data_IF_423160161851
#
_entry.id   IF_423160161851
#
_cell.length_a   1.000
_cell.length_b   1.000
_cell.length_c   1.000
_cell.angle_alpha   90.00
_cell.angle_beta   90.00
_cell.angle_gamma   90.00
#
_symmetry.space_group_name_H-M   'P 1'
#
loop_
_entity.id
_entity.type
_entity.pdbx_description
1 polymer ?
#
# COMPACT_ATOMS: atom_id res chain seq x y z
N UNK A 1 -9.54 -25.98 51.83
CA UNK A 1 -9.70 -26.52 50.69
C UNK A 1 -8.77 -25.70 49.82
N UNK A 2 -7.21 -25.54 49.19
CA UNK A 2 -6.62 -25.12 48.58
C UNK A 2 -7.39 -25.22 46.84
N UNK A 3 -6.84 -24.21 46.29
CA UNK A 3 -6.99 -24.18 44.88
C UNK A 3 -5.89 -23.59 43.95
N UNK A 4 -5.05 -24.60 43.80
CA UNK A 4 -3.99 -24.01 42.75
C UNK A 4 -4.00 -23.77 41.27
N UNK A 5 -4.46 -22.60 41.07
CA UNK A 5 -4.19 -21.81 39.61
C UNK A 5 -2.96 -22.14 39.16
N UNK A 6 -2.74 -23.04 37.89
CA UNK A 6 -1.80 -23.50 37.27
C UNK A 6 -2.31 -22.00 35.85
N UNK A 7 -1.28 -21.55 35.83
CA UNK A 7 -0.97 -20.42 34.55
C UNK A 7 -0.35 -21.32 33.86
N UNK A 8 -0.90 -21.64 32.74
CA UNK A 8 -0.16 -22.44 31.02
C UNK A 8 0.13 -20.95 30.44
N UNK A 9 1.84 -20.44 30.88
CA UNK A 9 2.50 -20.30 30.04
C UNK A 9 3.03 -20.72 28.77
N UNK A 10 2.02 -20.53 27.41
CA UNK A 10 2.73 -20.83 26.28
C UNK A 10 2.83 -20.38 25.60
N UNK A 11 4.80 -20.78 25.46
CA UNK A 11 5.41 -20.11 24.87
C UNK A 11 5.29 -20.24 22.67
N UNK A 12 5.30 -19.17 22.65
CA UNK A 12 4.93 -19.25 21.35
C UNK A 12 6.24 -19.30 20.47
N UNK A 13 7.02 -20.21 20.08
CA UNK A 13 8.15 -20.31 19.67
C UNK A 13 7.95 -19.90 17.91
N UNK A 14 8.56 -18.44 17.87
CA UNK A 14 8.59 -17.99 16.35
C UNK A 14 9.48 -18.88 15.42
N UNK A 15 9.65 -19.81 14.98
CA UNK A 15 10.42 -20.55 13.83
C UNK A 15 10.42 -19.94 12.85
N UNK A 16 10.86 -18.72 12.97
CA UNK A 16 11.42 -18.24 11.72
C UNK A 16 11.95 -19.17 10.59
N UNK A 17 10.77 -19.24 9.46
CA UNK A 17 11.05 -19.74 7.98
C UNK A 17 12.03 -18.82 7.48
N UNK A 18 13.56 -19.35 7.63
CA UNK A 18 14.37 -18.52 6.72
C UNK A 18 13.96 -18.95 5.09
N UNK A 19 13.37 -18.16 4.33
CA UNK A 19 12.75 -18.14 3.51
C UNK A 19 13.96 -18.18 2.39
N UNK A 20 14.46 -19.07 1.82
CA UNK A 20 16.07 -19.45 0.90
C UNK A 20 15.85 -17.61 -0.06
N UNK A 21 16.86 -17.01 -0.06
CA UNK A 21 17.04 -15.84 -0.95
C UNK A 21 17.15 -16.75 -2.39
N UNK A 22 16.57 -16.52 -2.93
CA UNK A 22 15.94 -17.38 -4.08
C UNK A 22 15.85 -16.14 -5.20
N UNK A 23 17.04 -16.02 -5.99
CA UNK A 23 17.41 -15.43 -7.43
C UNK A 23 16.78 -13.90 -7.80
N UNK A 24 17.64 -12.78 -7.30
CA UNK A 24 17.44 -11.57 -7.46
C UNK A 24 18.17 -11.53 -9.09
N UNK A 25 17.03 -11.72 -10.12
CA UNK A 25 17.51 -11.39 -11.50
C UNK A 25 16.39 -11.02 -12.77
N UNK A 26 15.02 -11.41 -12.18
CA UNK A 26 13.97 -11.92 -13.51
C UNK A 26 12.66 -11.20 -13.28
N UNK A 27 12.15 -10.64 -11.86
CA UNK A 27 10.90 -10.62 -11.64
C UNK A 27 10.25 -8.96 -11.83
N UNK A 28 11.54 -8.03 -12.39
CA UNK A 28 11.48 -6.84 -13.01
C UNK A 28 10.62 -6.56 -13.80
N UNK A 29 10.39 -7.44 -14.59
CA UNK A 29 9.47 -7.36 -15.98
C UNK A 29 8.26 -8.11 -15.89
N UNK A 30 7.65 -8.73 -15.02
CA UNK A 30 6.45 -9.55 -14.59
C UNK A 30 5.66 -8.58 -14.43
N UNK A 31 4.51 -8.34 -15.17
CA UNK A 31 3.33 -7.64 -14.77
C UNK A 31 1.82 -8.28 -14.93
N UNK A 32 0.94 -7.97 -13.56
CA UNK A 32 -0.10 -8.34 -13.37
C UNK A 32 -1.49 -7.95 -13.06
N UNK A 33 -2.72 -7.90 -13.64
CA UNK A 33 -4.07 -7.81 -13.86
C UNK A 33 -5.07 -8.13 -12.90
N UNK A 34 -6.11 -7.51 -12.44
CA UNK A 34 -7.43 -8.38 -12.09
C UNK A 34 -8.64 -7.54 -12.53
N UNK A 35 -9.20 -8.08 -12.98
CA UNK A 35 -11.03 -7.76 -13.41
C UNK A 35 -11.68 -7.48 -12.45
N UNK A 36 -11.44 -7.91 -11.46
CA UNK A 36 -12.67 -8.07 -9.88
C UNK A 36 -11.80 -7.14 -8.75
N UNK A 37 -12.84 -6.58 -7.99
CA UNK A 37 -12.12 -6.07 -7.18
C UNK A 37 -11.93 -7.31 -5.81
N UNK A 38 -10.79 -6.70 -5.10
CA UNK A 38 -10.13 -7.70 -4.06
C UNK A 38 -9.99 -6.87 -2.84
N UNK A 39 -9.95 -7.96 -1.94
CA UNK A 39 -10.34 -6.83 -0.58
C UNK A 39 -9.73 -7.90 0.67
N UNK A 40 -8.80 -7.41 1.56
CA UNK A 40 -8.04 -8.19 1.95
C UNK A 40 -8.64 -7.96 3.73
N UNK A 41 -7.70 -8.51 4.53
CA UNK A 41 -7.87 -8.91 5.95
C UNK A 41 -7.67 -7.14 6.87
N UNK A 42 -7.24 -6.04 5.88
CA UNK A 42 -6.79 -5.01 6.75
C UNK A 42 -8.07 -4.02 6.27
N UNK A 43 -8.89 -4.34 5.11
CA UNK A 43 -9.89 -3.68 4.43
C UNK A 43 -9.38 -3.04 3.37
N UNK A 44 -8.06 -2.91 3.38
CA UNK A 44 -7.73 -2.53 2.03
C UNK A 44 -8.18 -3.06 0.76
N UNK A 45 -8.25 -2.43 -0.52
CA UNK A 45 -9.03 -3.15 -1.37
C UNK A 45 -8.20 -2.41 -2.70
N UNK A 46 -7.87 -3.48 -3.61
CA UNK A 46 -7.80 -3.35 -5.11
C UNK A 46 -8.60 -3.34 -5.92
N UNK A 47 -9.08 -1.96 -6.54
CA UNK A 47 -10.17 -2.30 -7.70
C UNK A 47 -9.46 -2.66 -8.73
N UNK A 48 -10.35 -2.73 -9.90
CA UNK A 48 -9.84 -3.99 -11.22
C UNK A 48 -8.54 -3.25 -11.92
N UNK A 49 -7.42 -3.12 -12.39
CA UNK A 49 -6.31 -2.73 -12.49
C UNK A 49 -5.69 -3.38 -13.52
N UNK A 50 -4.38 -2.85 -14.46
CA UNK A 50 -3.59 -3.56 -15.69
C UNK A 50 -2.37 -2.99 -15.13
N UNK A 51 -1.40 -3.45 -15.52
CA UNK A 51 0.35 -3.15 -15.48
C UNK A 51 0.82 -2.75 -14.47
N UNK A 52 0.29 -3.26 -13.35
CA UNK A 52 0.99 -4.24 -11.80
C UNK A 52 2.09 -4.52 -11.97
N UNK A 53 3.20 -4.12 -11.07
CA UNK A 53 4.40 -4.81 -10.96
C UNK A 53 4.33 -5.68 -9.74
N UNK A 54 3.36 -5.83 -8.78
CA UNK A 54 3.18 -6.50 -8.09
C UNK A 54 1.53 -7.07 -7.77
N UNK A 55 1.15 -8.01 -6.79
CA UNK A 55 0.05 -8.61 -6.87
C UNK A 55 -0.68 -8.30 -5.86
N UNK A 56 -2.29 -8.63 -5.70
CA UNK A 56 -2.45 -8.28 -4.57
C UNK A 56 -2.42 -9.07 -3.04
N UNK A 57 -1.54 -9.92 -2.63
CA UNK A 57 -1.16 -10.27 -1.71
C UNK A 57 -0.11 -9.67 -1.31
N UNK A 58 0.96 -8.94 -2.33
CA UNK A 58 2.10 -8.17 -1.82
C UNK A 58 1.63 -6.61 -1.56
N UNK A 59 0.45 -6.29 -1.93
CA UNK A 59 -0.11 -4.91 -1.65
C UNK A 59 -0.59 -4.81 0.17
N UNK A 60 -1.28 -6.07 0.29
CA UNK A 60 -2.16 -6.14 1.39
C UNK A 60 -0.70 -5.88 2.40
N UNK A 61 0.43 -6.98 2.33
CA UNK A 61 1.78 -7.18 2.91
C UNK A 61 1.91 -5.84 3.28
N UNK A 62 2.63 -4.82 2.16
CA UNK A 62 3.16 -3.86 2.14
C UNK A 62 2.20 -3.02 3.03
N UNK A 63 1.18 -3.13 3.01
CA UNK A 63 0.55 -1.85 3.76
C UNK A 63 0.63 -2.37 5.60
N UNK A 64 0.23 -3.85 5.90
CA UNK A 64 0.72 -4.54 6.86
C UNK A 64 1.58 -4.17 7.48
N UNK A 65 3.19 -4.21 6.56
CA UNK A 65 4.34 -3.75 7.05
C UNK A 65 4.40 -1.96 7.90
N UNK A 66 3.92 -1.43 7.01
CA UNK A 66 4.05 -0.25 6.93
C UNK A 66 2.79 0.45 8.46
N UNK A 67 1.89 -0.39 8.55
CA UNK A 67 1.21 -0.15 9.72
C UNK A 67 1.87 -0.56 11.20
N UNK A 68 2.53 -2.17 10.82
CA UNK A 68 3.56 -2.35 11.75
C UNK A 68 4.81 -1.54 12.30
N UNK A 69 5.79 -0.81 10.99
CA UNK A 69 6.52 0.37 11.37
C UNK A 69 5.83 1.66 12.19
N UNK A 70 4.69 1.66 11.71
CA UNK A 70 4.35 3.51 12.14
C UNK A 70 3.86 3.15 13.84
N UNK A 71 3.25 1.75 14.00
CA UNK A 71 2.80 1.03 15.38
C UNK A 71 1.26 1.47 15.06
N UNK A 72 0.63 1.87 14.29
CA UNK A 72 -0.68 2.44 14.71
C UNK A 72 -1.07 1.30 13.70
N UNK A 73 -3.06 0.81 13.55
CA UNK A 73 -3.77 0.05 12.90
C UNK A 73 -5.03 0.62 12.70
N UNK A 74 -5.64 0.51 10.74
CA UNK A 74 -6.56 1.24 10.42
C UNK A 74 -7.03 0.71 9.68
N UNK A 75 -8.30 1.06 8.84
CA UNK A 75 -8.91 0.42 7.32
C UNK A 75 -7.43 0.50 6.63
N UNK A 76 -8.10 -0.29 5.50
CA UNK A 76 -6.87 0.10 4.22
C UNK A 76 -7.58 0.88 3.57
N UNK A 77 -6.85 1.58 2.54
CA UNK A 77 -7.52 2.37 1.56
C UNK A 77 -7.77 1.49 0.53
N UNK A 78 -8.58 2.23 -0.71
CA UNK A 78 -8.65 1.70 -2.17
C UNK A 78 -7.35 2.05 -2.80
N UNK A 79 -6.66 0.96 -3.21
CA UNK A 79 -5.80 1.18 -4.31
C UNK A 79 -6.25 0.96 -6.27
N UNK A 80 -6.01 1.72 -6.90
CA UNK A 80 -5.89 1.49 -7.87
C UNK A 80 -4.75 1.79 -9.07
N UNK A 81 -4.21 1.02 -10.06
CA UNK A 81 -3.23 1.52 -11.06
C UNK A 81 -4.10 1.79 -11.99
N UNK A 82 -3.59 3.24 -12.94
CA UNK A 82 -4.44 3.69 -13.72
C UNK A 82 -3.09 4.64 -14.28
N UNK A 83 -3.20 4.97 -15.50
CA UNK A 83 -2.87 5.73 -16.12
C UNK A 83 -3.08 7.30 -15.72
N UNK A 84 -1.91 7.64 -15.26
CA UNK A 84 -2.53 9.94 -14.97
C UNK A 84 -2.43 10.18 -16.25
N UNK A 85 -1.75 9.86 -17.68
CA UNK A 85 -2.32 10.60 -18.80
C UNK A 85 -3.75 10.09 -19.57
N UNK A 86 -4.16 9.24 -19.18
CA UNK A 86 -5.46 9.06 -19.92
C UNK A 86 -6.83 8.83 -18.73
N UNK A 87 -6.39 9.36 -17.54
CA UNK A 87 -7.31 9.67 -16.24
C UNK A 87 -8.70 8.64 -16.74
N UNK A 88 -8.78 7.43 -16.52
CA UNK A 88 -9.69 6.58 -16.99
C UNK A 88 -10.91 6.66 -15.73
N UNK A 89 -12.41 7.12 -15.92
CA UNK A 89 -12.97 6.83 -15.21
C UNK A 89 -12.95 5.65 -14.15
N UNK A 90 -12.76 5.56 -12.58
CA UNK A 90 -12.43 4.39 -11.72
C UNK A 90 -14.20 3.78 -12.15
N UNK A 91 -14.67 2.81 -12.11
CA UNK A 91 -15.70 2.41 -11.94
C UNK A 91 -15.60 1.89 -10.13
N UNK A 92 -16.94 2.67 -9.95
CA UNK A 92 -17.24 2.58 -8.26
C UNK A 92 -16.44 4.24 -7.22
N UNK A 93 -16.06 4.70 -7.68
CA UNK A 93 -15.53 5.93 -7.78
C UNK A 93 -16.79 7.18 -8.25
N UNK A 94 -17.43 7.54 -7.52
CA UNK A 94 -18.15 8.87 -8.39
C UNK A 94 -18.30 10.13 -8.53
N UNK A 95 -17.75 10.08 -9.75
CA UNK A 95 -17.21 10.88 -10.38
C UNK A 95 -15.62 10.77 -11.42
N UNK A 96 -15.42 11.44 -12.46
CA UNK A 96 -14.19 11.28 -12.87
C UNK A 96 -12.92 11.77 -11.89
N UNK A 97 -11.52 10.39 -12.31
CA UNK A 97 -10.34 11.27 -11.20
C UNK A 97 -9.71 12.48 -11.97
N UNK A 98 -9.72 13.56 -11.40
CA UNK A 98 -8.90 14.48 -12.00
C UNK A 98 -7.64 14.25 -11.66
N UNK A 99 -6.59 13.68 -12.29
CA UNK A 99 -5.65 13.57 -12.62
C UNK A 99 -4.55 14.87 -12.92
N UNK A 100 -5.43 15.88 -13.42
CA UNK A 100 -4.51 17.20 -13.69
C UNK A 100 -3.54 17.35 -13.16
N UNK A 101 -2.31 17.72 -13.71
CA UNK A 101 -0.72 17.68 -12.65
C UNK A 101 -0.55 16.50 -12.15
N UNK A 102 -1.02 15.61 -12.30
CA UNK A 102 -0.26 14.10 -11.32
C UNK A 102 0.78 13.86 -12.71
N UNK A 103 0.77 14.07 -13.73
CA UNK A 103 1.37 13.30 -14.91
C UNK A 103 3.16 12.98 -14.65
N UNK A 104 3.96 13.86 -13.24
CA UNK A 104 4.80 13.27 -13.05
C UNK A 104 5.50 12.69 -11.73
N UNK A 105 3.98 12.27 -10.76
CA UNK A 105 4.30 11.03 -9.74
C UNK A 105 4.38 10.04 -9.81
N UNK A 106 5.00 9.00 -8.91
CA UNK A 106 4.68 7.68 -9.26
C UNK A 106 3.50 6.50 -8.83
N UNK A 107 2.65 7.87 -7.72
CA UNK A 107 1.21 7.32 -7.41
C UNK A 107 1.02 8.88 -6.38
N UNK A 108 -0.14 8.72 -5.55
CA UNK A 108 -1.00 9.76 -5.18
C UNK A 108 -1.42 9.29 -4.15
N UNK A 109 -1.87 9.64 -2.59
CA UNK A 109 -2.66 9.17 -1.79
C UNK A 109 -3.65 10.82 -1.84
N UNK A 110 -4.74 10.06 -2.05
CA UNK A 110 -6.16 11.62 -2.26
C UNK A 110 -6.91 11.63 -0.17
N UNK A 111 -6.35 12.74 0.21
CA UNK A 111 -6.97 12.68 1.53
C UNK A 111 -8.45 12.94 1.50
N UNK A 112 -9.39 12.17 2.41
CA UNK A 112 -10.72 11.67 2.43
C UNK A 112 -11.11 11.10 1.49
N UNK A 113 -10.30 10.60 0.78
CA UNK A 113 -10.94 10.16 -0.53
C UNK A 113 -10.65 8.19 0.19
N UNK A 114 -9.67 8.29 0.67
CA UNK A 114 -9.04 7.19 1.23
C UNK A 114 -8.67 6.38 -0.06
N UNK A 115 -8.01 6.89 -1.07
CA UNK A 115 -7.90 6.31 -2.27
C UNK A 115 -6.29 6.60 -2.24
N UNK A 116 -5.37 5.21 -3.02
CA UNK A 116 -3.92 5.30 -3.38
C UNK A 116 -4.35 4.82 -4.98
N UNK A 117 -3.84 6.02 -5.94
CA UNK A 117 -3.83 5.95 -7.09
C UNK A 117 -2.44 5.74 -7.61
N UNK A 118 -1.81 4.25 -8.04
CA UNK A 118 -0.74 3.92 -8.53
C UNK A 118 -0.50 4.29 -10.41
N UNK A 119 0.42 5.19 -10.79
CA UNK A 119 1.08 5.61 -12.19
C UNK A 119 1.07 4.57 -12.92
N UNK A 120 0.78 3.90 -13.74
CA UNK A 120 0.69 2.95 -15.18
C UNK A 120 2.35 3.77 -16.23
N UNK A 121 1.99 4.91 -16.19
CA UNK A 121 2.92 5.58 -17.32
C UNK A 121 4.24 5.56 -17.29
N UNK A 122 4.75 4.40 -17.97
CA UNK A 122 5.91 3.90 -17.95
C UNK A 122 6.94 4.94 -19.00
N UNK A 123 6.16 5.64 -20.16
CA UNK A 123 6.61 7.03 -20.71
C UNK A 123 7.75 8.10 -19.69
N UNK A 124 6.85 8.10 -18.71
CA UNK A 124 7.09 9.04 -17.24
C UNK A 124 8.42 8.47 -16.71
N UNK A 125 8.46 7.80 -16.18
CA UNK A 125 9.61 6.41 -15.57
C UNK A 125 8.85 5.16 -15.92
N UNK A 126 10.42 4.83 -15.73
CA UNK A 126 11.19 2.70 -15.09
C UNK A 126 10.08 2.59 -14.05
N UNK A 127 9.27 0.90 -14.29
CA UNK A 127 8.71 1.02 -13.67
C UNK A 127 9.12 -0.70 -13.29
N UNK A 128 9.01 -1.09 -12.11
CA UNK A 128 9.23 -2.58 -11.84
C UNK A 128 8.68 -2.84 -10.42
N UNK A 129 8.69 -4.11 -9.68
CA UNK A 129 8.11 -4.38 -8.59
C UNK A 129 8.85 -3.81 -7.63
N UNK A 130 10.52 -3.07 -7.44
CA UNK A 130 11.07 -2.12 -6.13
C UNK A 130 10.04 -0.50 -6.54
N UNK A 131 10.01 -0.26 -7.65
CA UNK A 131 9.18 1.30 -7.47
C UNK A 131 7.80 1.18 -7.43
N UNK A 132 7.44 0.28 -7.60
CA UNK A 132 5.78 -0.22 -7.24
C UNK A 132 5.91 -0.38 -5.59
N UNK A 133 6.41 -1.47 -4.71
CA UNK A 133 6.66 -1.28 -3.80
C UNK A 133 7.35 -0.22 -2.80
N UNK A 134 7.89 0.36 -3.09
CA UNK A 134 8.46 1.58 -2.13
C UNK A 134 6.98 2.90 -2.97
N UNK A 135 6.50 3.17 -3.72
CA UNK A 135 5.67 4.19 -4.26
C UNK A 135 3.95 3.74 -3.43
N UNK A 136 3.70 2.42 -3.25
CA UNK A 136 2.75 2.18 -2.19
C UNK A 136 2.78 2.45 -1.36
N UNK A 137 4.14 1.93 -0.09
CA UNK A 137 4.77 2.45 1.07
C UNK A 137 4.48 3.55 1.54
N UNK A 138 5.11 4.15 0.55
CA UNK A 138 5.07 6.27 0.26
C UNK A 138 3.38 6.37 0.81
N UNK A 139 2.54 6.12 -0.22
CA UNK A 139 1.29 6.52 -0.40
C UNK A 139 0.79 5.85 0.87
N UNK A 140 1.21 4.58 1.56
CA UNK A 140 0.28 4.44 3.39
C UNK A 140 0.89 4.83 4.29
N UNK A 141 2.07 5.53 4.01
CA UNK A 141 2.45 6.28 5.23
C UNK A 141 1.59 7.65 5.23
N UNK A 142 0.91 8.38 4.22
CA UNK A 142 0.12 9.32 3.54
C UNK A 142 -1.46 9.16 4.23
N UNK A 143 -1.90 7.87 3.84
CA UNK A 143 -2.49 7.59 4.36
C UNK A 143 -2.82 6.93 6.13
N UNK A 144 -2.02 6.28 6.70
CA UNK A 144 -1.90 6.01 7.93
C UNK A 144 -1.75 7.43 8.95
N UNK A 145 -1.09 8.26 8.18
CA UNK A 145 -0.88 10.11 8.82
C UNK A 145 -1.82 10.45 9.09
N UNK A 146 -2.90 10.28 8.14
CA UNK A 146 -4.30 11.06 7.70
C UNK A 146 -5.49 9.98 8.39
N UNK A 147 -5.46 9.06 8.45
CA UNK A 147 -6.77 8.62 9.00
C UNK A 147 -6.59 7.65 10.61
N UNK A 148 -5.44 7.67 10.58
CA UNK A 148 -4.38 6.99 12.28
C UNK A 148 -4.17 7.80 13.14
N UNK A 149 -3.90 9.01 12.72
CA UNK A 149 -2.91 10.04 13.56
C UNK A 149 -3.32 11.26 13.51
N UNK A 150 -3.97 11.56 12.62
CA UNK A 150 -4.75 12.98 12.31
C UNK A 150 -3.42 14.23 12.03
N UNK A 151 -2.55 13.42 11.41
CA UNK A 151 -1.83 14.44 10.90
C UNK A 151 -1.91 15.55 10.19
N UNK A 152 -1.36 16.54 10.47
CA UNK A 152 -1.65 17.87 9.88
C UNK A 152 -2.14 17.59 8.37
N UNK A 153 -2.65 17.88 7.60
CA UNK A 153 -2.38 17.88 5.84
C UNK A 153 -1.83 18.44 5.39
N UNK A 154 -1.18 19.62 5.74
CA UNK A 154 -0.40 20.50 5.41
C UNK A 154 1.25 19.83 5.41
N UNK A 155 1.26 18.90 6.27
CA UNK A 155 2.57 18.81 6.55
C UNK A 155 2.63 17.14 6.48
N UNK A 156 1.78 16.34 6.52
CA UNK A 156 1.45 15.41 5.35
C UNK A 156 2.03 15.24 3.96
N UNK A 157 1.62 16.14 3.35
CA UNK A 157 1.39 16.29 1.76
C UNK A 157 3.03 16.92 1.18
N UNK A 158 3.68 17.78 2.56
CA UNK A 158 4.75 18.63 2.31
C UNK A 158 6.28 17.21 3.18
N UNK A 159 5.81 16.14 3.37
CA UNK A 159 6.53 14.87 3.85
C UNK A 159 7.05 14.79 4.96
N UNK A 160 6.96 15.77 6.13
CA UNK A 160 7.38 16.53 7.46
C UNK A 160 7.11 15.30 8.43
N UNK A 161 6.61 14.39 8.70
CA UNK A 161 6.67 13.00 9.32
C UNK A 161 7.67 12.41 9.06
N UNK A 162 8.62 12.38 10.15
CA UNK A 162 9.43 11.06 9.82
C UNK A 162 9.39 9.97 9.42
N UNK A 163 8.01 9.60 9.68
CA UNK A 163 8.24 7.89 8.77
C UNK A 163 7.99 8.00 7.19
N UNK A 164 7.91 9.28 7.04
CA UNK A 164 8.55 8.85 5.23
C UNK A 164 9.97 8.41 4.92
N UNK A 165 10.82 8.56 6.06
CA UNK A 165 12.20 8.09 6.04
C UNK A 165 12.53 6.70 6.73
N UNK A 166 11.34 6.26 7.63
CA UNK A 166 11.85 5.59 8.47
C UNK A 166 10.66 3.95 7.93
N UNK A 167 9.65 4.30 7.47
CA UNK A 167 8.32 3.11 6.85
C UNK A 167 8.37 2.71 5.55
N UNK A 168 9.02 3.73 4.68
CA UNK A 168 9.05 3.58 3.20
C UNK A 168 9.85 2.51 2.60
#
# INVERSE_FOLDING_TARGET
MNRIILLAITAISLTGCGGSDSDDSDDNEIQYSTTSVQVGVSGLSLQPSQNMYVTFPQIEQFYLEVEACMGVVASGPIVIFTSFSECVEVQGINGPLNCEGLGGNLGQYSIGAQLVLMNTDEHVFDRNHVTDRDTLKHEFVHHLLAEAMNFPIGDNVNHLSPFFGLCT
#
